data_IF_956991126587
#
_entry.id   IF_956991126587
#
_cell.length_a   1.000
_cell.length_b   1.000
_cell.length_c   1.000
_cell.angle_alpha   90.00
_cell.angle_beta   90.00
_cell.angle_gamma   90.00
#
_symmetry.space_group_name_H-M   'P 1'
#
loop_
_entity.id
_entity.type
_entity.pdbx_description
1 polymer ?
#
# COMPACT_ATOMS: atom_id res chain seq x y z
N UNK A 1 -22.58 -14.40 -8.96
CA UNK A 1 -21.44 -14.43 -8.00
C UNK A 1 -20.39 -14.72 -8.68
N UNK A 2 -20.51 -16.07 -9.78
CA UNK A 2 -18.77 -16.47 -10.04
C UNK A 2 -18.25 -16.08 -11.11
N UNK A 3 -18.93 -14.72 -11.95
CA UNK A 3 -18.16 -13.88 -12.81
C UNK A 3 -16.97 -12.60 -11.71
N UNK A 4 -17.59 -12.63 -10.76
CA UNK A 4 -16.07 -11.58 -9.85
C UNK A 4 -14.79 -11.97 -10.25
N UNK A 5 -14.46 -13.56 -10.38
CA UNK A 5 -13.26 -14.26 -10.64
C UNK A 5 -12.55 -13.69 -11.71
N UNK A 6 -12.66 -13.13 -12.00
CA UNK A 6 -12.30 -13.09 -13.91
C UNK A 6 -10.72 -12.40 -13.81
N UNK A 7 -9.66 -13.03 -13.40
CA UNK A 7 -8.21 -12.05 -13.13
C UNK A 7 -7.87 -11.85 -14.25
N UNK A 8 -7.83 -10.19 -15.00
CA UNK A 8 -6.98 -9.72 -15.91
C UNK A 8 -6.88 -8.53 -15.79
N UNK A 9 -7.70 -7.47 -16.02
CA UNK A 9 -7.81 -5.84 -15.84
C UNK A 9 -9.40 -5.70 -15.21
N UNK A 10 -10.55 -5.96 -15.41
CA UNK A 10 -11.82 -5.41 -15.04
C UNK A 10 -11.57 -5.07 -13.28
N UNK A 11 -11.29 -6.33 -12.71
CA UNK A 11 -10.75 -6.31 -11.50
C UNK A 11 -9.97 -5.59 -10.92
N UNK A 12 -8.97 -4.38 -11.54
CA UNK A 12 -7.73 -3.95 -11.06
C UNK A 12 -8.35 -2.32 -11.39
N UNK A 13 -9.07 -1.72 -12.79
CA UNK A 13 -9.68 -0.76 -12.96
C UNK A 13 -11.13 -0.98 -11.48
N UNK A 14 -11.60 -1.97 -10.91
CA UNK A 14 -12.80 -1.40 -9.98
C UNK A 14 -12.21 -1.21 -8.74
N UNK A 15 -10.97 -2.32 -8.30
CA UNK A 15 -9.97 -1.48 -7.17
C UNK A 15 -9.50 0.01 -7.40
N UNK A 16 -8.80 0.27 -8.69
CA UNK A 16 -8.49 1.75 -8.36
C UNK A 16 -9.95 2.89 -8.22
N UNK A 17 -10.77 1.93 -9.01
CA UNK A 17 -11.89 3.34 -8.63
C UNK A 17 -12.76 3.19 -7.56
N UNK A 18 -12.68 1.97 -6.88
CA UNK A 18 -13.70 1.58 -5.64
C UNK A 18 -13.04 1.70 -4.43
N UNK A 19 -11.47 1.16 -4.26
CA UNK A 19 -10.41 0.94 -3.20
C UNK A 19 -9.96 1.89 -3.26
N UNK A 20 -9.24 2.91 -4.09
CA UNK A 20 -8.06 3.59 -4.19
C UNK A 20 -8.71 4.81 -3.59
N UNK A 21 -10.16 5.50 -4.30
CA UNK A 21 -10.83 6.67 -3.81
C UNK A 21 -11.07 6.63 -2.64
N UNK A 22 -11.97 5.69 -2.12
CA UNK A 22 -11.67 5.51 -0.49
C UNK A 22 -10.77 6.27 0.54
N UNK A 23 -9.77 5.22 -0.20
CA UNK A 23 -8.32 5.52 0.41
C UNK A 23 -7.66 6.87 0.76
N UNK A 24 -7.88 7.46 -0.73
CA UNK A 24 -7.05 8.36 -1.05
C UNK A 24 -7.90 9.62 0.09
N UNK A 25 -9.53 9.38 0.10
CA UNK A 25 -10.02 10.12 1.04
C UNK A 25 -10.07 10.36 2.43
N UNK A 26 -9.77 8.85 3.07
CA UNK A 26 -9.17 8.37 4.36
C UNK A 26 -7.91 8.62 4.81
N UNK A 27 -7.08 8.77 4.05
CA UNK A 27 -5.41 9.47 3.99
C UNK A 27 -5.25 10.82 4.35
N UNK A 28 -6.13 11.78 4.41
CA UNK A 28 -5.93 12.91 4.47
C UNK A 28 -5.38 14.09 3.34
N UNK A 29 -5.68 13.48 2.36
CA UNK A 29 -5.45 14.26 0.95
C UNK A 29 -6.38 15.46 1.00
N UNK A 30 -7.99 15.13 1.15
CA UNK A 30 -8.92 15.81 0.79
C UNK A 30 -9.23 16.56 2.33
N UNK A 31 -9.13 15.92 3.38
CA UNK A 31 -9.48 16.66 4.36
C UNK A 31 -8.17 16.39 5.65
N UNK A 32 -8.03 17.07 6.62
CA UNK A 32 -7.37 16.89 7.18
C UNK A 32 -7.45 15.64 8.33
N UNK A 33 -6.55 14.88 8.63
CA UNK A 33 -6.77 13.62 9.61
C UNK A 33 -7.37 13.56 10.97
N UNK A 34 -6.81 15.52 11.29
CA UNK A 34 -7.39 15.19 12.67
C UNK A 34 -9.04 15.98 12.57
N UNK A 35 -9.83 16.26 11.59
CA UNK A 35 -11.10 16.57 11.67
C UNK A 35 -12.01 15.21 11.84
N UNK A 36 -11.25 13.96 11.61
CA UNK A 36 -11.76 12.52 11.30
C UNK A 36 -12.58 12.51 12.77
N UNK A 37 -13.36 11.46 12.69
CA UNK A 37 -14.31 10.92 13.70
C UNK A 37 -13.33 10.10 14.42
N UNK A 38 -13.25 9.61 15.91
CA UNK A 38 -12.16 8.84 16.43
C UNK A 38 -11.79 7.57 15.61
N UNK A 39 -12.84 6.77 14.96
CA UNK A 39 -12.66 5.52 14.76
C UNK A 39 -12.07 5.20 13.35
N UNK A 40 -12.52 6.55 12.54
CA UNK A 40 -11.80 6.95 11.00
C UNK A 40 -10.43 7.57 10.90
N UNK A 41 -10.19 8.08 11.96
CA UNK A 41 -8.93 8.44 12.43
C UNK A 41 -7.84 7.29 13.08
N UNK A 42 -8.12 6.74 13.55
CA UNK A 42 -7.35 5.26 14.17
C UNK A 42 -7.16 4.63 12.64
N UNK A 43 -8.21 4.48 11.56
CA UNK A 43 -8.11 3.31 10.84
C UNK A 43 -7.06 4.56 9.64
N UNK A 44 -6.66 6.01 9.56
CA UNK A 44 -6.10 6.21 8.82
C UNK A 44 -4.48 6.69 9.19
N UNK A 45 -4.67 6.74 10.62
CA UNK A 45 -3.23 6.60 10.98
C UNK A 45 -2.50 5.32 10.48
N UNK A 46 -2.93 4.14 10.70
CA UNK A 46 -2.48 2.63 10.74
C UNK A 46 -2.14 2.40 9.02
N UNK A 47 -2.92 3.67 8.23
CA UNK A 47 -2.83 3.69 6.67
C UNK A 47 -1.48 4.09 6.25
N UNK A 48 -0.20 3.18 5.80
CA UNK A 48 1.23 4.43 5.51
C UNK A 48 1.26 4.93 4.17
N UNK A 49 -0.24 4.48 3.47
CA UNK A 49 -0.27 5.74 2.78
C UNK A 49 -0.71 7.51 3.13
N UNK A 50 -0.83 7.71 4.18
CA UNK A 50 -1.76 8.58 4.75
C UNK A 50 0.27 9.46 4.98
N UNK A 51 0.96 9.31 5.82
CA UNK A 51 2.01 9.91 5.75
C UNK A 51 2.61 10.11 4.22
N UNK A 52 2.39 8.79 3.41
CA UNK A 52 2.94 9.34 1.94
C UNK A 52 2.47 10.65 1.35
N UNK A 53 0.86 10.74 1.45
CA UNK A 53 0.25 11.96 1.43
C UNK A 53 0.75 13.31 2.40
N UNK A 54 1.16 13.21 3.49
CA UNK A 54 1.52 14.37 4.40
C UNK A 54 2.88 14.82 4.31
N UNK A 55 3.72 13.66 3.71
CA UNK A 55 5.00 13.95 3.04
C UNK A 55 5.04 14.72 2.14
N UNK A 56 4.02 14.41 0.89
CA UNK A 56 3.50 15.57 -0.63
C UNK A 56 3.29 16.63 0.32
N UNK A 57 2.26 17.31 0.99
CA UNK A 57 2.20 18.31 1.79
C UNK A 57 3.55 19.20 1.52
N UNK A 58 3.95 18.71 2.99
CA UNK A 58 5.02 18.84 3.10
C UNK A 58 6.48 19.17 2.63
N UNK A 59 6.33 19.13 1.32
CA UNK A 59 7.01 19.19 -0.04
C UNK A 59 6.48 20.26 -0.75
N UNK A 60 5.31 20.42 -0.84
CA UNK A 60 4.22 21.96 -1.81
C UNK A 60 3.89 22.94 -0.35
N UNK A 61 3.48 22.50 0.52
CA UNK A 61 2.75 23.94 1.51
C UNK A 61 4.28 24.74 1.81
N UNK A 62 4.34 25.48 2.07
CA UNK A 62 5.26 26.64 2.34
C UNK A 62 5.02 27.22 3.72
N UNK A 63 3.98 26.59 4.18
CA UNK A 63 3.20 26.63 5.74
C UNK A 63 3.21 25.40 6.76
N UNK A 64 3.82 25.34 7.74
CA UNK A 64 3.32 24.15 8.66
C UNK A 64 2.33 24.21 9.41
N UNK A 65 1.00 24.85 8.39
CA UNK A 65 -0.22 24.88 9.36
C UNK A 65 -1.01 24.31 8.74
N UNK A 66 -0.60 23.05 7.56
CA UNK A 66 -1.54 21.94 7.41
C UNK A 66 -1.34 20.68 7.13
N UNK A 67 0.12 20.14 7.81
CA UNK A 67 0.95 19.34 8.51
C UNK A 67 0.27 18.52 9.47
N UNK A 68 -0.59 17.32 9.45
CA UNK A 68 -0.82 16.70 10.67
C UNK A 68 0.41 15.87 11.17
N UNK A 69 1.32 15.31 10.69
CA UNK A 69 2.33 14.77 11.01
C UNK A 69 3.88 15.29 11.48
N UNK A 70 4.66 15.28 11.83
CA UNK A 70 5.75 15.77 12.24
C UNK A 70 6.60 15.01 10.90
N UNK A 71 7.76 15.41 10.01
CA UNK A 71 8.49 15.14 8.81
C UNK A 71 8.70 13.62 9.19
N UNK A 72 9.76 13.99 10.04
CA UNK A 72 10.47 12.87 10.74
C UNK A 72 9.58 11.39 10.86
N UNK A 73 8.62 11.92 11.22
CA UNK A 73 7.70 10.51 11.69
C UNK A 73 7.21 9.67 10.38
N UNK A 74 6.75 10.75 8.73
CA UNK A 74 6.35 10.15 8.19
C UNK A 74 7.46 9.58 7.25
N UNK A 75 8.72 10.16 7.24
CA UNK A 75 9.99 9.42 6.79
C UNK A 75 9.84 7.76 7.22
N UNK A 76 9.74 8.31 8.68
CA UNK A 76 10.48 7.00 9.15
C UNK A 76 9.28 5.80 8.79
N UNK A 77 7.92 5.82 9.17
CA UNK A 77 6.66 5.23 8.89
C UNK A 77 7.59 4.20 7.37
N UNK A 78 7.34 5.37 6.39
CA UNK A 78 7.51 5.12 4.77
C UNK A 78 8.36 4.39 4.69
N UNK A 79 9.57 4.45 4.87
CA UNK A 79 10.46 4.14 5.22
C UNK A 79 10.72 2.54 5.52
N UNK A 80 10.26 2.13 6.66
CA UNK A 80 10.07 0.83 7.32
C UNK A 80 8.72 0.22 6.46
N UNK A 81 8.23 0.47 6.20
CA UNK A 81 6.96 0.24 5.38
C UNK A 81 7.66 -0.82 3.98
N UNK A 82 8.31 0.51 3.07
CA UNK A 82 9.01 0.08 1.89
C UNK A 82 10.36 -1.05 1.91
N UNK A 83 10.62 -1.35 3.43
CA UNK A 83 11.83 -2.23 4.04
C UNK A 83 11.27 -3.53 3.78
N UNK A 84 10.07 -3.47 4.45
CA UNK A 84 9.12 -4.62 4.88
C UNK A 84 8.65 -4.73 3.75
N UNK A 85 8.09 -3.99 3.24
CA UNK A 85 7.41 -4.74 1.58
C UNK A 85 8.37 -4.94 0.84
N UNK A 86 9.65 -4.50 0.59
CA UNK A 86 10.64 -5.11 -0.13
C UNK A 86 11.09 -6.72 0.22
N UNK A 87 11.24 -6.77 1.80
CA UNK A 87 11.52 -7.60 2.06
C UNK A 87 10.69 -9.01 1.70
N UNK A 88 9.36 -8.96 2.11
CA UNK A 88 8.11 -9.24 1.67
C UNK A 88 8.47 -10.15 0.09
N UNK A 89 8.49 -8.98 -0.30
CA UNK A 89 8.41 -9.59 -1.45
C UNK A 89 9.39 -10.57 -2.67
N UNK A 90 10.73 -9.89 -2.04
CA UNK A 90 12.09 -10.27 -1.73
C UNK A 90 11.60 -12.14 -1.88
N UNK A 91 11.13 -11.91 -0.07
CA UNK A 91 10.81 -13.65 0.33
C UNK A 91 9.68 -14.21 -0.67
N UNK A 92 8.77 -14.25 -1.14
CA UNK A 92 8.19 -14.59 -1.94
C UNK A 92 8.08 -14.80 -3.44
N UNK A 93 9.19 -14.11 -3.78
CA UNK A 93 10.02 -13.73 -5.13
C UNK A 93 10.81 -15.23 -5.22
N UNK A 94 11.29 -15.64 -4.28
CA UNK A 94 12.27 -16.22 -3.95
C UNK A 94 11.54 -17.80 -3.70
N UNK A 95 10.10 -17.95 -3.15
CA UNK A 95 9.41 -18.77 -3.06
C UNK A 95 8.95 -19.71 -4.22
N UNK A 96 8.69 -18.67 -4.92
CA UNK A 96 8.08 -19.13 -6.78
C UNK A 96 9.21 -19.39 -7.80
N UNK A 97 10.40 -19.02 -7.43
CA UNK A 97 11.29 -19.45 -8.19
C UNK A 97 12.06 -20.64 -8.05
N UNK A 98 11.99 -20.96 -7.11
CA UNK A 98 12.72 -22.32 -6.08
C UNK A 98 11.85 -23.77 -6.60
N UNK A 99 10.23 -23.40 -6.64
CA UNK A 99 9.49 -24.36 -6.52
C UNK A 99 8.73 -25.02 -8.39
N UNK A 100 9.44 -24.22 -8.70
CA UNK A 100 9.17 -24.22 -10.44
C UNK A 100 10.28 -25.39 -10.63
N UNK A 101 11.69 -24.87 -10.24
CA UNK A 101 12.75 -25.81 -10.44
C UNK A 101 12.30 -26.86 -10.13
N UNK A 102 12.55 -27.12 -8.92
CA UNK A 102 12.50 -28.63 -7.97
C UNK A 102 10.63 -29.49 -9.10
N UNK A 103 9.68 -28.59 -9.17
CA UNK A 103 8.84 -29.31 -10.12
C UNK A 103 9.34 -29.85 -11.61
N UNK A 104 10.25 -29.06 -12.23
CA UNK A 104 10.50 -29.53 -13.21
C UNK A 104 11.83 -30.34 -13.20
N UNK A 105 12.68 -30.72 -12.21
CA UNK A 105 13.84 -31.54 -12.19
C UNK A 105 12.97 -32.95 -11.70
N UNK A 106 11.79 -32.42 -10.67
CA UNK A 106 11.09 -34.41 -10.70
C UNK A 106 10.23 -34.78 -11.80
N UNK A 107 9.69 -34.00 -12.32
CA UNK A 107 8.95 -34.07 -13.90
C UNK A 107 10.17 -34.37 -15.13
N UNK A 108 10.58 -33.74 -14.86
CA UNK A 108 12.17 -33.90 -16.21
C UNK A 108 12.71 -35.37 -16.32
N UNK A 109 12.91 -36.23 -14.86
CA UNK A 109 14.11 -36.88 -14.45
C UNK A 109 13.44 -38.37 -15.23
N UNK A 110 12.62 -38.34 -15.82
CA UNK A 110 11.37 -39.67 -16.54
C UNK A 110 11.20 -39.62 -17.64
N UNK A 111 12.53 -39.33 -18.65
CA UNK A 111 12.57 -39.93 -20.08
C UNK A 111 14.40 -40.84 -19.85
#
# INVERSE_FOLDING_TARGET
ITAVVSKSLDNFAAIMNFVIFPVFFLSGALYPVDNLPTILHWIAVANPFTYGVDLIKHSIAITQESTDFPLHVDALVLGAFSIVAIGFASWKFTQESTLATLINKLTGGKR
#
